data_IF_700836005281
#
_entry.id   IF_700836005281
#
_cell.length_a   1.000
_cell.length_b   1.000
_cell.length_c   1.000
_cell.angle_alpha   90.00
_cell.angle_beta   90.00
_cell.angle_gamma   90.00
#
_symmetry.space_group_name_H-M   'P 1'
#
loop_
_entity.id
_entity.type
_entity.pdbx_description
1 polymer ?
#
# COMPACT_ATOMS: atom_id res chain seq x y z
N UNK A 1 26.80 -17.37 -25.48
CA UNK A 1 25.75 -17.95 -25.80
C UNK A 1 24.49 -18.07 -25.40
N UNK A 2 23.32 -17.79 -26.12
CA UNK A 2 22.69 -17.15 -25.28
C UNK A 2 21.49 -17.45 -24.54
N UNK A 3 20.63 -16.73 -23.75
CA UNK A 3 19.60 -17.68 -22.27
C UNK A 3 20.27 -18.13 -21.12
N UNK A 4 20.30 -17.49 -20.18
CA UNK A 4 20.48 -18.29 -18.90
C UNK A 4 20.53 -17.38 -17.66
N UNK A 5 19.17 -17.02 -17.35
CA UNK A 5 18.72 -16.24 -16.68
C UNK A 5 17.36 -17.12 -15.67
N UNK A 6 17.40 -17.52 -14.77
CA UNK A 6 16.49 -18.06 -13.99
C UNK A 6 16.24 -16.79 -12.79
N UNK A 7 14.84 -17.24 -12.73
CA UNK A 7 14.23 -16.65 -11.03
C UNK A 7 14.29 -17.52 -10.43
N UNK A 8 14.92 -18.03 -9.27
CA UNK A 8 14.64 -19.19 -8.53
C UNK A 8 13.90 -18.70 -7.25
N UNK A 9 12.23 -19.19 -7.68
CA UNK A 9 11.85 -19.55 -6.28
C UNK A 9 11.88 -20.40 -5.63
N UNK A 10 12.68 -20.79 -5.01
CA UNK A 10 12.83 -21.74 -3.76
C UNK A 10 11.74 -21.79 -2.70
N UNK A 11 10.85 -22.70 -3.11
CA UNK A 11 10.27 -22.93 -1.31
C UNK A 11 10.60 -24.44 -1.35
N UNK A 12 10.59 -24.86 -0.01
CA UNK A 12 11.00 -25.86 0.20
C UNK A 12 9.85 -27.35 0.11
N UNK A 13 9.72 -28.02 -0.11
CA UNK A 13 10.20 -29.14 -1.43
C UNK A 13 11.14 -28.51 -2.51
N UNK A 14 10.18 -27.44 -3.34
CA UNK A 14 10.20 -27.29 -4.56
C UNK A 14 10.89 -25.81 -5.14
N UNK A 15 11.48 -25.96 -6.43
CA UNK A 15 12.18 -25.06 -6.79
C UNK A 15 11.43 -24.63 -8.46
N UNK A 16 10.43 -23.07 -8.54
CA UNK A 16 10.05 -23.36 -10.26
C UNK A 16 11.57 -22.12 -10.88
N UNK A 17 11.63 -22.38 -12.22
CA UNK A 17 12.34 -22.29 -12.96
C UNK A 17 11.95 -21.54 -14.15
N UNK A 18 12.19 -20.14 -14.90
CA UNK A 18 11.95 -19.16 -15.84
C UNK A 18 12.74 -19.08 -17.08
N UNK A 19 12.20 -19.26 -17.87
CA UNK A 19 13.51 -19.67 -19.28
C UNK A 19 12.97 -18.78 -20.48
N UNK A 20 13.67 -17.89 -20.63
CA UNK A 20 13.26 -17.18 -22.33
C UNK A 20 13.21 -17.59 -23.35
N UNK A 21 11.47 -18.21 -23.70
CA UNK A 21 11.59 -19.26 -25.50
C UNK A 21 11.68 -17.95 -26.60
N UNK A 22 12.30 -18.36 -27.62
CA UNK A 22 12.50 -17.59 -28.52
C UNK A 22 11.25 -18.11 -29.56
N UNK A 23 10.50 -17.22 -30.39
CA UNK A 23 9.85 -17.54 -31.20
C UNK A 23 10.05 -18.62 -31.94
N UNK A 24 9.32 -19.58 -32.39
CA UNK A 24 9.95 -20.59 -33.35
C UNK A 24 10.43 -22.00 -32.95
N UNK A 25 11.00 -21.84 -32.01
CA UNK A 25 11.65 -23.78 -31.75
C UNK A 25 10.65 -24.24 -31.08
N UNK A 26 10.34 -25.64 -31.06
CA UNK A 26 9.51 -26.55 -30.21
C UNK A 26 9.78 -25.76 -28.88
N UNK A 27 8.57 -26.41 -28.20
CA UNK A 27 8.88 -26.13 -26.76
C UNK A 27 9.59 -27.32 -25.52
N UNK A 28 10.73 -27.18 -25.07
CA UNK A 28 11.41 -27.74 -24.24
C UNK A 28 10.89 -29.22 -23.65
N UNK A 29 10.87 -30.20 -23.76
CA UNK A 29 10.83 -31.44 -23.34
C UNK A 29 11.29 -31.67 -21.35
N UNK A 30 10.77 -32.70 -21.08
CA UNK A 30 11.29 -32.75 -19.39
C UNK A 30 12.84 -33.13 -19.16
N UNK A 31 13.33 -33.54 -20.08
CA UNK A 31 14.78 -33.48 -20.32
C UNK A 31 15.70 -32.54 -20.82
N UNK A 32 15.15 -31.85 -21.01
CA UNK A 32 15.78 -30.53 -21.65
C UNK A 32 15.61 -29.73 -20.78
N UNK A 33 14.32 -29.39 -19.95
CA UNK A 33 14.37 -28.22 -18.86
C UNK A 33 15.25 -29.24 -17.83
N UNK A 34 15.12 -30.28 -17.22
CA UNK A 34 15.98 -30.81 -16.61
C UNK A 34 17.49 -30.63 -16.45
N UNK A 35 18.27 -30.62 -17.76
CA UNK A 35 19.51 -30.40 -18.09
C UNK A 35 19.43 -29.24 -18.07
N UNK A 36 18.54 -27.74 -18.48
CA UNK A 36 18.70 -26.47 -18.17
C UNK A 36 18.59 -26.05 -16.68
N UNK A 37 18.06 -26.90 -16.01
CA UNK A 37 17.95 -26.63 -14.57
C UNK A 37 19.16 -27.01 -13.84
N UNK A 38 19.73 -28.55 -14.47
CA UNK A 38 20.88 -28.67 -13.85
C UNK A 38 22.28 -27.58 -13.93
N UNK A 39 22.16 -27.14 -14.98
CA UNK A 39 23.66 -25.88 -15.03
C UNK A 39 23.30 -24.72 -14.20
N UNK A 40 22.13 -24.55 -13.77
CA UNK A 40 22.09 -23.61 -12.37
C UNK A 40 21.88 -24.03 -11.23
N UNK A 41 21.63 -25.35 -10.43
CA UNK A 41 21.56 -25.80 -9.17
C UNK A 41 22.75 -26.91 -9.10
N UNK A 42 23.91 -27.37 -9.84
CA UNK A 42 24.95 -28.32 -10.47
C UNK A 42 24.04 -29.74 -10.28
N UNK A 43 24.59 -30.59 -9.94
CA UNK A 43 24.82 -31.87 -9.74
C UNK A 43 24.03 -32.40 -8.82
N UNK A 44 22.90 -33.14 -8.92
CA UNK A 44 22.36 -33.61 -7.51
C UNK A 44 21.63 -35.35 -7.86
N UNK A 45 21.63 -35.59 -7.00
CA UNK A 45 21.07 -37.02 -6.89
C UNK A 45 19.52 -37.60 -7.66
N UNK A 46 18.93 -36.78 -7.50
CA UNK A 46 17.09 -36.79 -8.09
C UNK A 46 16.84 -35.15 -7.94
N UNK A 47 16.48 -35.37 -9.41
CA UNK A 47 15.61 -34.41 -10.40
C UNK A 47 14.52 -34.88 -10.97
N UNK A 48 13.35 -34.25 -10.25
CA UNK A 48 11.71 -34.53 -11.15
C UNK A 48 11.08 -33.11 -11.36
N UNK A 49 11.04 -33.51 -13.02
CA UNK A 49 10.51 -31.97 -13.29
C UNK A 49 8.96 -32.40 -12.79
N UNK A 50 8.11 -31.23 -12.11
CA UNK A 50 6.85 -31.76 -11.60
C UNK A 50 6.10 -31.09 -12.91
N UNK A 51 5.99 -30.21 -13.67
CA UNK A 51 5.14 -29.38 -14.41
C UNK A 51 5.91 -28.54 -15.30
N UNK A 52 5.09 -28.35 -15.83
CA UNK A 52 5.98 -27.33 -17.30
C UNK A 52 4.51 -26.61 -17.85
N UNK A 53 5.16 -24.95 -18.09
CA UNK A 53 4.22 -24.38 -18.77
C UNK A 53 4.94 -23.14 -19.56
N UNK A 54 4.09 -22.93 -21.01
CA UNK A 54 4.49 -22.10 -22.15
C UNK A 54 3.65 -20.83 -21.96
N UNK A 55 4.16 -19.85 -21.57
CA UNK A 55 2.89 -18.79 -21.85
C UNK A 55 3.54 -17.63 -22.62
N UNK A 56 2.90 -16.64 -23.15
CA UNK A 56 3.27 -15.52 -23.71
C UNK A 56 3.05 -14.33 -22.70
N UNK A 57 4.26 -13.64 -22.51
CA UNK A 57 4.30 -12.39 -21.36
C UNK A 57 3.74 -11.32 -22.33
N UNK A 58 2.91 -10.61 -21.87
CA UNK A 58 2.19 -9.43 -22.27
C UNK A 58 2.79 -8.12 -21.73
N UNK A 59 2.83 -7.61 -22.01
CA UNK A 59 2.86 -5.24 -21.21
C UNK A 59 1.90 -5.04 -21.98
N UNK A 60 0.37 -5.25 -21.15
CA UNK A 60 -0.95 -4.50 -21.73
C UNK A 60 -1.68 -3.61 -20.64
N UNK A 61 -2.13 -2.59 -20.68
CA UNK A 61 -2.72 -2.24 -19.78
C UNK A 61 -4.33 -1.41 -20.00
N UNK A 62 -5.50 -1.72 -19.69
CA UNK A 62 -6.53 -1.40 -19.83
C UNK A 62 -6.85 0.36 -20.28
N UNK A 63 -7.41 0.74 -21.14
CA UNK A 63 -7.86 2.10 -21.10
C UNK A 63 -8.34 2.91 -20.20
N UNK A 64 -9.74 2.17 -20.00
CA UNK A 64 -10.26 2.36 -19.01
C UNK A 64 -10.43 1.54 -18.26
N UNK A 65 -10.74 1.62 -16.28
CA UNK A 65 -10.14 1.05 -15.06
C UNK A 65 -11.66 0.47 -14.56
N UNK A 66 -12.73 0.73 -15.02
CA UNK A 66 -13.95 1.23 -14.71
C UNK A 66 -15.02 1.98 -15.89
N UNK A 67 -16.24 1.10 -16.08
CA UNK A 67 -17.21 1.33 -16.83
C UNK A 67 -18.60 1.41 -16.09
N UNK A 68 -19.51 2.13 -15.87
CA UNK A 68 -20.28 2.04 -14.44
C UNK A 68 -20.27 1.47 -13.19
N UNK A 69 -20.83 0.28 -13.30
CA UNK A 69 -20.47 -0.62 -12.22
C UNK A 69 -19.43 -1.75 -12.37
N UNK A 70 -18.76 -1.70 -13.64
CA UNK A 70 -17.87 -2.52 -14.27
C UNK A 70 -16.50 -2.26 -13.32
N UNK A 71 -15.50 -2.78 -12.62
CA UNK A 71 -14.23 -2.59 -12.22
C UNK A 71 -13.27 -3.37 -12.90
N UNK A 72 -12.46 -3.35 -13.50
CA UNK A 72 -10.86 -4.25 -13.63
C UNK A 72 -10.18 -4.32 -12.77
N UNK A 73 -9.13 -5.19 -12.12
CA UNK A 73 -8.31 -4.82 -11.46
C UNK A 73 -7.07 -6.68 -11.56
N UNK A 74 -6.08 -5.96 -11.40
CA UNK A 74 -4.93 -7.15 -11.46
C UNK A 74 -4.72 -7.36 -12.88
N UNK A 75 -4.71 -8.42 -13.11
CA UNK A 75 -4.21 -8.87 -14.79
C UNK A 75 -5.52 -8.59 -15.50
N UNK A 76 -6.30 -8.41 -15.19
CA UNK A 76 -8.20 -7.82 -15.76
C UNK A 76 -7.22 -6.12 -15.92
N UNK A 77 -6.85 -5.74 -16.01
CA UNK A 77 -6.92 -4.19 -15.70
C UNK A 77 -5.12 -4.01 -16.17
N UNK A 78 -4.22 -4.62 -15.71
CA UNK A 78 -2.59 -4.41 -16.25
C UNK A 78 -2.15 -5.66 -16.50
N UNK A 79 -1.54 -6.54 -17.50
CA UNK A 79 -0.93 -6.95 -17.75
C UNK A 79 0.96 -6.99 -17.65
N UNK A 80 1.47 -7.19 -16.30
CA UNK A 80 2.61 -7.13 -16.40
C UNK A 80 3.56 -8.04 -16.39
N UNK A 81 4.64 -7.42 -17.14
CA UNK A 81 5.94 -8.62 -17.43
C UNK A 81 5.98 -9.41 -15.99
N UNK A 82 6.29 -10.76 -15.94
CA UNK A 82 6.57 -11.20 -14.93
C UNK A 82 7.92 -11.13 -14.10
N UNK A 83 8.25 -10.36 -14.44
CA UNK A 83 9.61 -9.57 -13.77
C UNK A 83 9.56 -9.16 -11.97
N UNK A 84 10.25 -9.40 -11.25
CA UNK A 84 10.38 -9.17 -9.78
C UNK A 84 8.74 -9.31 -8.87
N UNK A 85 8.09 -10.40 -9.47
CA UNK A 85 6.57 -10.71 -9.28
C UNK A 85 5.87 -9.48 -8.85
N UNK A 86 5.66 -8.13 -9.67
CA UNK A 86 5.38 -7.12 -9.50
C UNK A 86 4.30 -6.73 -10.01
N UNK A 87 3.48 -7.72 -11.07
CA UNK A 87 2.22 -8.19 -11.04
C UNK A 87 1.25 -8.38 -10.39
N UNK A 88 1.68 -9.73 -9.48
CA UNK A 88 0.50 -9.92 -7.94
C UNK A 88 0.69 -8.72 -7.63
N UNK A 89 1.90 -8.37 -7.05
CA UNK A 89 2.29 -7.18 -6.29
C UNK A 89 1.33 -6.23 -6.36
N UNK A 90 1.04 -5.58 -7.62
CA UNK A 90 -0.12 -4.43 -8.09
C UNK A 90 -1.25 -5.05 -8.13
N UNK A 91 -1.40 -6.08 -8.43
CA UNK A 91 -3.15 -6.68 -8.53
C UNK A 91 -3.69 -6.79 -6.94
N UNK A 92 -2.57 -6.84 -5.77
CA UNK A 92 -2.70 -6.89 -4.44
C UNK A 92 -2.94 -5.58 -4.03
N UNK A 93 -2.64 -4.50 -4.37
CA UNK A 93 -2.81 -3.15 -4.06
C UNK A 93 -3.78 -2.86 -4.88
N UNK A 94 -4.51 -3.05 -5.59
CA UNK A 94 -5.91 -2.85 -6.20
C UNK A 94 -6.58 -3.52 -5.42
N UNK A 95 -6.91 -4.57 -5.10
CA UNK A 95 -7.74 -5.67 -3.95
C UNK A 95 -7.73 -4.91 -2.86
N UNK A 96 -6.34 -4.08 -2.59
CA UNK A 96 -6.98 -3.28 -0.60
C UNK A 96 -7.57 -1.72 -1.41
N UNK A 97 -7.34 -1.35 -2.43
CA UNK A 97 -7.96 -0.08 -2.82
C UNK A 97 -9.53 0.13 -2.90
N UNK A 98 -9.84 -0.59 -3.24
CA UNK A 98 -11.27 -0.92 -3.91
C UNK A 98 -12.51 -1.46 -3.52
N UNK A 99 -11.89 -2.02 -2.50
CA UNK A 99 -13.38 -2.77 -1.72
C UNK A 99 -13.87 -2.14 -0.34
N UNK A 100 -12.94 -0.98 -0.24
CA UNK A 100 -13.09 -0.09 1.10
C UNK A 100 -14.39 1.20 0.46
N UNK A 101 -13.86 1.24 -0.65
CA UNK A 101 -14.66 2.47 -2.13
C UNK A 101 -15.54 2.15 -1.80
N UNK A 102 -16.04 0.76 -2.49
CA UNK A 102 -17.16 0.19 -2.77
C UNK A 102 -18.23 0.07 -1.56
N UNK A 103 -17.69 -0.02 -0.18
CA UNK A 103 -18.39 -0.46 0.61
C UNK A 103 -18.86 0.97 1.10
N UNK A 104 -18.13 2.08 1.50
CA UNK A 104 -18.33 3.01 2.12
C UNK A 104 -19.94 3.67 0.85
N UNK A 105 -19.48 3.31 -0.61
CA UNK A 105 -20.79 3.88 -1.43
C UNK A 105 -22.16 3.31 -1.17
N UNK A 106 -21.88 1.47 -1.07
CA UNK A 106 -22.78 0.78 -0.80
C UNK A 106 -24.03 0.73 0.55
N UNK A 107 -23.09 1.51 1.32
CA UNK A 107 -24.00 1.98 2.67
C UNK A 107 -24.33 3.19 2.83
N UNK A 108 -23.98 3.48 1.41
CA UNK A 108 -24.48 5.49 1.46
C UNK A 108 -23.77 6.51 2.28
N UNK A 109 -22.11 5.91 2.70
CA UNK A 109 -21.39 6.82 3.08
C UNK A 109 -20.91 7.87 2.98
N UNK A 110 -21.04 7.38 1.34
CA UNK A 110 -20.17 8.03 0.14
C UNK A 110 -20.51 8.86 -1.07
N UNK A 111 -20.36 9.66 -1.60
CA UNK A 111 -21.16 9.76 -2.67
C UNK A 111 -20.23 8.76 -4.35
N UNK A 112 -20.81 8.57 -4.88
CA UNK A 112 -20.37 7.59 -6.09
C UNK A 112 -19.01 7.82 -6.79
N UNK A 113 -18.95 8.90 -6.87
CA UNK A 113 -17.53 10.20 -6.98
C UNK A 113 -16.39 9.39 -6.28
N UNK A 114 -16.48 9.11 -5.05
CA UNK A 114 -15.53 8.01 -4.24
C UNK A 114 -14.81 7.11 -5.24
N UNK A 115 -15.27 6.12 -6.32
CA UNK A 115 -15.42 5.53 -6.98
C UNK A 115 -14.28 5.52 -8.04
N UNK A 116 -14.02 6.75 -8.75
CA UNK A 116 -13.08 7.36 -9.58
C UNK A 116 -11.81 7.38 -9.08
N UNK A 117 -11.47 7.91 -7.96
CA UNK A 117 -10.39 7.78 -7.21
C UNK A 117 -9.37 6.25 -7.43
N UNK A 118 -10.62 5.18 -7.54
CA UNK A 118 -9.75 3.74 -7.54
C UNK A 118 -8.75 4.12 -9.00
N UNK A 119 -9.45 4.08 -10.18
CA UNK A 119 -8.27 3.97 -11.30
C UNK A 119 -7.20 5.56 -11.46
N UNK A 120 -7.51 6.25 -10.81
CA UNK A 120 -7.12 7.87 -10.70
C UNK A 120 -5.81 7.15 -9.62
N UNK A 121 -5.40 6.36 -8.53
CA UNK A 121 -4.45 5.91 -7.45
C UNK A 121 -3.89 4.86 -8.40
N UNK A 122 -4.47 3.86 -8.94
CA UNK A 122 -4.26 2.81 -8.84
C UNK A 122 -3.53 2.89 -10.62
N UNK A 123 -3.75 3.70 -11.32
CA UNK A 123 -2.86 3.29 -12.91
C UNK A 123 -1.42 3.85 -13.07
N UNK A 124 -1.38 4.98 -12.38
CA UNK A 124 -0.25 5.30 -11.78
C UNK A 124 1.06 4.32 -11.63
N UNK A 125 0.58 3.49 -10.51
CA UNK A 125 1.16 2.59 -9.83
C UNK A 125 1.45 1.75 -10.40
N UNK A 126 0.42 0.86 -11.81
CA UNK A 126 0.93 -0.40 -12.25
C UNK A 126 1.46 0.27 -13.40
N UNK A 127 1.19 2.01 -14.14
CA UNK A 127 1.83 2.12 -15.47
C UNK A 127 3.08 2.41 -15.30
N UNK A 128 3.75 3.09 -14.44
CA UNK A 128 4.60 4.30 -14.36
C UNK A 128 5.38 3.25 -13.01
N UNK A 129 5.26 2.80 -12.25
CA UNK A 129 5.44 1.96 -11.12
C UNK A 129 6.25 0.74 -12.28
N UNK A 130 5.06 -0.46 -11.21
CA UNK A 130 4.93 -1.68 -11.64
C UNK A 130 5.52 -1.99 -13.28
N UNK A 131 4.85 -1.52 -14.14
CA UNK A 131 5.01 -1.98 -15.47
C UNK A 131 6.62 -1.42 -16.11
N UNK A 132 7.01 -0.05 -16.16
CA UNK A 132 8.19 0.57 -16.29
C UNK A 132 9.17 -0.14 -15.61
N UNK A 133 8.85 -0.33 -14.43
CA UNK A 133 10.11 -1.51 -13.54
C UNK A 133 10.39 -2.83 -14.50
N UNK A 134 8.92 -3.51 -14.48
CA UNK A 134 8.89 -4.83 -15.04
C UNK A 134 9.96 -4.70 -16.72
N UNK A 135 9.31 -3.93 -17.25
CA UNK A 135 10.32 -3.40 -18.45
C UNK A 135 11.73 -2.91 -18.31
N UNK A 136 12.10 -2.32 -17.22
CA UNK A 136 13.22 -1.94 -17.26
C UNK A 136 14.27 -3.42 -16.95
N UNK A 137 13.91 -4.11 -16.36
CA UNK A 137 14.73 -5.21 -15.56
C UNK A 137 14.60 -6.56 -16.88
N UNK A 138 13.37 -6.45 -18.03
CA UNK A 138 13.58 -7.07 -18.77
C UNK A 138 14.59 -6.50 -19.87
N UNK A 139 14.93 -5.58 -19.85
CA UNK A 139 16.02 -4.95 -20.96
C UNK A 139 17.06 -5.15 -20.36
N UNK A 140 17.68 -5.28 -18.70
CA UNK A 140 18.48 -5.38 -18.53
C UNK A 140 18.91 -7.00 -18.48
N UNK A 141 18.00 -8.20 -18.31
CA UNK A 141 18.08 -9.49 -18.62
C UNK A 141 18.57 -9.56 -19.80
N UNK A 142 18.04 -8.75 -20.82
CA UNK A 142 17.84 -9.28 -22.49
C UNK A 142 19.86 -8.29 -22.74
N UNK A 143 20.59 -7.99 -21.61
CA UNK A 143 21.63 -7.12 -21.80
C UNK A 143 21.45 -6.31 -22.95
N UNK A 144 20.39 -5.32 -22.83
CA UNK A 144 20.02 -3.81 -23.67
C UNK A 144 20.39 -2.82 -22.93
N UNK A 145 20.82 -2.95 -21.79
CA UNK A 145 20.76 -2.15 -20.64
C UNK A 145 21.99 -2.71 -19.67
N UNK A 146 22.92 -1.58 -18.83
CA UNK A 146 23.32 -2.07 -18.23
C UNK A 146 23.27 -1.42 -16.81
N UNK A 147 22.42 -0.39 -16.60
CA UNK A 147 22.05 0.06 -15.54
C UNK A 147 20.26 -0.75 -14.90
N UNK A 148 20.66 -0.82 -13.65
CA UNK A 148 19.40 -1.37 -12.56
C UNK A 148 19.37 -0.28 -11.72
N UNK A 149 19.08 1.19 -11.65
CA UNK A 149 19.02 2.36 -10.71
C UNK A 149 17.78 1.65 -9.64
N UNK A 150 16.86 1.12 -10.65
CA UNK A 150 15.43 0.43 -9.43
C UNK A 150 15.94 -0.26 -8.35
N UNK A 151 17.29 -0.70 -8.06
CA UNK A 151 17.50 -1.40 -7.01
C UNK A 151 19.22 -0.60 -6.37
N UNK A 152 19.38 0.01 -7.06
CA UNK A 152 20.38 1.07 -6.17
C UNK A 152 20.14 1.77 -4.77
N UNK A 153 19.71 1.28 -3.65
CA UNK A 153 19.74 1.82 -2.59
C UNK A 153 19.81 1.20 -1.32
N UNK A 154 19.97 1.79 0.05
CA UNK A 154 20.23 0.91 0.90
C UNK A 154 19.59 0.22 1.81
N UNK A 155 19.83 -0.89 2.38
CA UNK A 155 19.11 -1.63 3.11
C UNK A 155 17.69 -2.08 3.13
N UNK A 156 17.70 -0.57 3.98
CA UNK A 156 16.07 -0.22 4.15
C UNK A 156 14.81 0.10 3.56
N UNK A 157 14.98 1.11 2.60
CA UNK A 157 14.18 1.49 1.25
C UNK A 157 14.35 0.17 0.27
N UNK A 158 15.10 -0.32 -0.02
CA UNK A 158 14.94 -1.95 -0.39
C UNK A 158 14.34 -2.95 -0.14
N UNK A 159 14.31 -3.25 1.36
CA UNK A 159 13.34 -3.83 2.04
C UNK A 159 11.66 -3.59 1.96
N UNK A 160 11.73 -2.17 2.27
CA UNK A 160 10.21 -1.56 2.34
C UNK A 160 9.54 -1.80 0.65
N UNK A 161 10.41 -1.78 -0.02
CA UNK A 161 10.04 -1.41 -1.43
C UNK A 161 9.13 -2.84 -2.03
N UNK A 162 10.35 -3.76 -1.37
CA UNK A 162 10.05 -5.36 -1.44
C UNK A 162 8.52 -5.71 -1.19
N UNK A 163 8.36 -5.49 0.20
CA UNK A 163 7.11 -5.66 1.16
C UNK A 163 6.03 -4.74 0.68
N UNK A 164 6.07 -3.49 -0.44
CA UNK A 164 4.69 -2.98 -0.90
C UNK A 164 4.66 -1.89 -0.02
N UNK A 165 5.03 -2.08 1.36
CA UNK A 165 4.64 -1.21 2.38
C UNK A 165 5.05 0.44 2.15
N UNK A 166 6.02 0.32 1.52
CA UNK A 166 6.70 1.71 1.30
C UNK A 166 5.76 2.26 -0.20
N UNK A 167 4.51 2.14 -0.49
CA UNK A 167 4.13 2.58 -1.89
C UNK A 167 2.88 4.38 -1.07
N UNK A 168 2.85 4.76 -1.76
CA UNK A 168 2.67 6.37 -1.94
C UNK A 168 1.57 6.48 -2.61
N UNK A 169 -0.05 6.87 -2.09
CA UNK A 169 -1.15 6.79 -3.66
C UNK A 169 -1.05 8.36 -3.55
N UNK A 170 -0.90 9.06 -4.69
CA UNK A 170 -1.66 10.26 -5.06
C UNK A 170 -3.53 10.55 -4.71
N UNK A 171 -3.24 10.53 -3.33
CA UNK A 171 -4.52 11.20 -2.96
C UNK A 171 -5.23 12.45 -2.20
N UNK A 172 -3.96 13.33 -3.21
CA UNK A 172 -4.48 14.83 -2.76
C UNK A 172 -4.76 15.18 -4.68
N UNK A 173 -4.54 14.91 -5.51
CA UNK A 173 -4.03 14.42 -7.01
C UNK A 173 -3.17 16.20 -7.45
N UNK A 174 -1.92 15.84 -6.30
CA UNK A 174 -0.94 16.55 -6.75
C UNK A 174 0.02 15.95 -7.45
N UNK A 175 -0.18 14.79 -7.93
CA UNK A 175 1.04 14.22 -8.97
C UNK A 175 1.67 13.18 -7.92
N UNK A 176 2.01 13.47 -6.83
CA UNK A 176 3.30 13.06 -5.66
C UNK A 176 3.13 11.05 -5.49
N UNK A 177 2.94 10.81 -5.90
CA UNK A 177 3.24 9.11 -6.08
C UNK A 177 4.24 8.63 -6.03
N UNK A 178 4.78 7.41 -5.17
CA UNK A 178 5.89 6.38 -5.47
C UNK A 178 5.46 5.05 -5.59
N UNK A 179 6.16 4.30 -6.14
CA UNK A 179 6.34 2.55 -5.71
C UNK A 179 7.11 2.39 -4.70
N UNK A 180 8.76 2.96 -4.93
CA UNK A 180 9.81 2.79 -4.68
C UNK A 180 10.26 3.68 -3.36
N UNK A 181 10.95 3.54 -2.08
CA UNK A 181 11.27 3.97 -1.33
C UNK A 181 12.87 4.26 -1.28
N UNK A 182 13.06 5.55 -1.51
CA UNK A 182 14.46 5.99 -1.88
C UNK A 182 15.51 6.09 -0.01
N UNK A 183 16.52 6.11 0.64
CA UNK A 183 17.06 5.94 1.00
C UNK A 183 17.27 4.57 2.15
N UNK A 184 18.12 5.37 3.35
CA UNK A 184 18.68 4.23 5.01
C UNK A 184 18.10 4.40 5.97
N UNK A 185 16.71 4.75 6.11
CA UNK A 185 16.27 5.24 7.23
C UNK A 185 14.80 5.52 7.02
N UNK A 186 13.63 5.47 8.13
CA UNK A 186 12.68 6.12 7.54
C UNK A 186 12.74 7.44 7.76
N UNK A 187 11.54 8.13 7.27
CA UNK A 187 11.58 9.28 7.20
C UNK A 187 9.94 9.62 7.80
N UNK A 188 9.62 11.02 8.59
CA UNK A 188 8.07 11.21 8.43
C UNK A 188 7.39 10.92 7.64
N UNK A 189 5.70 10.31 7.94
CA UNK A 189 4.74 9.88 7.12
C UNK A 189 4.14 11.34 6.56
N UNK A 190 4.06 11.09 5.31
CA UNK A 190 3.13 11.60 4.21
C UNK A 190 1.97 11.75 3.94
N UNK A 191 1.19 12.83 3.76
CA UNK A 191 0.02 12.07 2.44
C UNK A 191 0.40 10.96 1.48
N UNK A 192 -0.24 10.32 1.40
CA UNK A 192 -0.56 9.03 0.47
C UNK A 192 0.40 7.54 0.95
N UNK A 193 1.04 8.20 1.76
CA UNK A 193 2.26 7.12 2.59
C UNK A 193 1.36 6.39 3.02
N UNK A 194 1.68 4.56 3.14
CA UNK A 194 1.21 4.17 4.01
C UNK A 194 1.75 4.01 5.01
N UNK A 195 0.60 4.20 6.28
CA UNK A 195 0.92 4.19 7.51
C UNK A 195 1.90 3.33 8.19
N UNK A 196 3.19 3.16 8.96
CA UNK A 196 3.64 2.68 9.48
C UNK A 196 2.95 1.44 10.45
N UNK A 197 3.18 0.15 10.56
CA UNK A 197 2.09 -0.51 11.51
C UNK A 197 2.79 -0.72 13.00
N UNK A 198 2.65 0.05 14.02
CA UNK A 198 3.44 0.06 15.43
C UNK A 198 2.23 -0.25 16.45
N UNK A 199 2.88 -0.70 17.54
CA UNK A 199 1.89 -1.09 18.34
C UNK A 199 1.93 0.32 19.19
N UNK A 200 -0.03 -0.18 19.78
CA UNK A 200 -0.02 0.88 20.56
C UNK A 200 -1.12 0.29 22.14
N UNK A 201 -1.01 0.96 22.96
CA UNK A 201 -2.26 0.47 23.57
C UNK A 201 -3.50 0.86 24.42
N UNK A 202 -4.51 0.05 23.44
CA UNK A 202 -5.76 0.78 24.27
C UNK A 202 -6.39 -0.06 25.42
N UNK A 203 -8.01 0.16 25.58
CA UNK A 203 -8.15 -0.17 26.87
C UNK A 203 -8.36 -1.85 27.12
N UNK A 204 -8.49 -2.42 25.97
CA UNK A 204 -8.61 -3.71 25.90
C UNK A 204 -7.47 -4.78 25.10
N UNK A 205 -6.05 -4.10 25.48
CA UNK A 205 -4.75 -4.19 25.52
C UNK A 205 -3.82 -3.91 24.41
N UNK A 206 -2.93 -4.59 23.57
CA UNK A 206 -2.20 -4.51 22.90
C UNK A 206 -2.74 -4.36 21.58
N UNK A 207 -2.71 -3.05 20.64
CA UNK A 207 -3.13 -3.46 19.31
C UNK A 207 -2.19 -2.56 18.19
N UNK A 208 -2.24 -2.89 16.87
CA UNK A 208 -1.24 -2.35 15.94
C UNK A 208 -2.26 -1.31 15.07
N UNK A 209 -1.50 -0.53 14.46
CA UNK A 209 -2.32 0.84 13.54
C UNK A 209 -2.93 -0.07 12.78
N UNK A 210 -2.70 -0.90 11.85
CA UNK A 210 -2.92 -1.55 10.56
C UNK A 210 -4.83 -2.15 11.33
N UNK A 211 -4.47 -2.67 12.29
CA UNK A 211 -5.77 -3.53 12.86
C UNK A 211 -6.97 -2.55 13.29
N UNK A 212 -6.65 -0.96 13.91
CA UNK A 212 -7.68 -0.16 13.79
C UNK A 212 -7.96 0.06 12.77
N UNK A 213 -7.34 0.84 11.13
CA UNK A 213 -7.58 1.16 10.08
C UNK A 213 -8.56 0.13 9.04
N UNK A 214 -8.52 -1.03 9.71
CA UNK A 214 -9.02 -2.22 8.56
C UNK A 214 -10.41 -2.36 8.23
N UNK A 215 -11.33 -1.44 8.75
CA UNK A 215 -12.51 -1.46 8.39
C UNK A 215 -13.26 -0.23 8.80
N UNK A 216 -12.17 1.17 9.02
CA UNK A 216 -12.77 2.39 9.30
C UNK A 216 -11.60 3.64 8.58
N UNK A 217 -12.17 4.86 8.11
CA UNK A 217 -11.30 5.62 8.48
C UNK A 217 -10.60 5.64 10.24
N UNK A 218 -9.64 6.19 10.17
CA UNK A 218 -9.45 6.52 11.70
C UNK A 218 -8.57 7.75 11.96
N UNK A 219 -9.09 8.87 12.53
CA UNK A 219 -8.18 9.57 13.31
C UNK A 219 -7.30 9.63 13.61
N UNK A 220 -6.04 9.51 13.76
CA UNK A 220 -5.30 9.49 15.01
C UNK A 220 -4.70 10.89 16.01
N UNK A 221 -4.76 11.47 16.88
CA UNK A 221 -4.35 12.71 17.20
C UNK A 221 -3.47 12.39 18.48
N UNK A 222 -2.10 12.63 17.69
CA UNK A 222 -0.94 12.64 18.54
C UNK A 222 -0.88 14.14 19.46
N UNK A 223 -1.09 13.89 20.79
CA UNK A 223 -1.36 14.99 21.99
C UNK A 223 -1.37 14.21 23.41
N UNK A 224 -0.64 14.62 24.40
CA UNK A 224 -0.79 14.65 25.58
C UNK A 224 -2.65 14.64 26.00
N UNK A 225 -2.70 12.88 26.23
CA UNK A 225 -3.83 13.03 27.10
C UNK A 225 -4.23 13.31 28.32
N UNK A 226 -3.56 14.45 29.20
CA UNK A 226 -3.32 14.67 30.35
C UNK A 226 -3.89 16.39 30.21
N UNK A 227 -4.00 16.58 29.15
CA UNK A 227 -4.27 18.20 28.99
C UNK A 227 -5.57 18.34 28.44
N UNK A 228 -6.39 16.74 28.29
CA UNK A 228 -7.54 16.34 28.66
C UNK A 228 -8.11 16.99 26.93
N UNK A 229 -7.37 16.61 25.54
CA UNK A 229 -7.85 17.34 24.37
C UNK A 229 -9.16 16.84 24.67
N UNK A 230 -10.06 18.00 23.69
CA UNK A 230 -11.47 17.86 23.21
C UNK A 230 -11.61 17.88 21.75
N UNK A 231 -12.01 16.41 21.69
CA UNK A 231 -12.33 15.71 20.00
C UNK A 231 -13.66 16.26 19.88
N UNK A 232 -13.94 16.30 18.63
CA UNK A 232 -15.26 16.99 18.20
C UNK A 232 -15.77 15.80 18.38
N UNK A 233 -16.79 15.64 18.56
CA UNK A 233 -18.33 14.50 18.82
C UNK A 233 -18.59 14.31 17.24
N UNK A 234 -18.49 13.43 16.36
CA UNK A 234 -18.47 13.14 15.01
C UNK A 234 -19.37 12.20 14.96
N UNK A 235 -20.51 12.59 14.09
CA UNK A 235 -21.59 11.33 13.54
C UNK A 235 -20.98 10.99 12.03
N UNK A 236 -20.04 11.26 11.75
CA UNK A 236 -19.52 10.91 10.78
C UNK A 236 -19.29 8.95 10.61
N UNK A 237 -20.48 8.75 9.23
CA UNK A 237 -20.69 7.19 9.61
C UNK A 237 -19.11 6.84 8.93
N UNK A 238 -18.62 5.67 9.40
CA UNK A 238 -17.12 4.66 9.31
C UNK A 238 -16.15 6.04 9.61
N UNK A 239 -15.78 6.64 10.58
CA UNK A 239 -14.59 7.60 10.92
C UNK A 239 -14.43 7.42 12.98
N UNK A 240 -13.29 6.41 12.70
CA UNK A 240 -12.70 6.54 14.38
C UNK A 240 -11.74 7.44 15.09
N UNK A 241 -12.58 7.84 15.79
CA UNK A 241 -11.18 9.10 16.32
C UNK A 241 -10.56 8.35 17.44
N UNK A 242 -9.14 8.66 17.20
CA UNK A 242 -8.29 7.98 18.76
C UNK A 242 -6.98 9.26 19.19
N UNK A 243 -6.96 9.64 20.50
CA UNK A 243 -5.71 10.11 20.94
C UNK A 243 -5.22 9.28 21.19
N UNK A 244 -3.62 9.10 20.40
CA UNK A 244 -2.15 8.68 20.44
C UNK A 244 -1.40 9.55 21.79
N UNK A 245 -1.05 8.98 23.06
CA UNK A 245 -0.61 10.18 23.96
C UNK A 245 0.56 9.04 24.79
N UNK A 246 1.89 9.33 24.97
CA UNK A 246 3.08 9.14 25.17
C UNK A 246 2.25 9.03 27.18
N UNK A 247 1.12 9.36 27.63
CA UNK A 247 0.91 9.25 29.00
C UNK A 247 -0.56 8.89 28.89
N UNK A 248 -0.77 7.76 30.19
CA UNK A 248 -2.51 7.16 29.75
C UNK A 248 -3.28 8.34 30.56
N UNK A 249 -4.22 8.13 29.64
CA UNK A 249 -5.25 8.82 29.92
C UNK A 249 -5.92 8.93 31.59
N UNK A 250 -6.32 10.68 32.11
CA UNK A 250 -6.71 10.35 33.22
C UNK A 250 -7.88 9.97 33.44
N UNK A 251 -8.07 8.72 34.41
CA UNK A 251 -9.12 7.86 34.85
C UNK A 251 -10.99 8.99 35.03
N UNK A 252 -11.07 9.82 35.25
CA UNK A 252 -12.03 10.86 34.87
C UNK A 252 -11.48 11.64 33.71
N UNK A 253 -11.63 11.82 32.84
CA UNK A 253 -11.16 12.78 31.36
C UNK A 253 -12.06 12.32 30.83
N UNK A 254 -13.14 11.11 30.55
CA UNK A 254 -13.41 10.46 29.45
C UNK A 254 -13.08 10.02 28.53
N UNK A 255 -11.47 10.16 28.23
CA UNK A 255 -10.81 9.68 27.10
C UNK A 255 -10.66 8.37 27.07
N UNK A 256 -10.60 7.31 27.94
CA UNK A 256 -10.39 5.95 28.37
C UNK A 256 -10.42 5.01 27.08
N UNK A 257 -11.80 5.24 26.57
CA UNK A 257 -12.19 4.36 25.43
C UNK A 257 -11.83 4.70 23.69
N UNK A 258 -11.17 5.91 23.67
CA UNK A 258 -10.22 6.52 22.85
C UNK A 258 -9.16 6.49 22.84
N UNK A 259 -8.63 6.90 23.87
CA UNK A 259 -6.79 6.76 24.23
C UNK A 259 -5.96 5.83 23.70
N UNK A 260 -5.12 5.45 23.22
CA UNK A 260 -3.87 4.74 23.01
C UNK A 260 -2.68 5.03 23.45
N UNK A 261 -2.09 4.33 24.41
CA UNK A 261 -0.80 4.54 25.12
C UNK A 261 0.11 4.20 24.54
N UNK A 262 1.14 5.40 23.93
CA UNK A 262 2.43 5.41 23.65
C UNK A 262 3.54 5.11 24.17
N UNK A 263 4.14 4.33 24.73
CA UNK A 263 5.16 3.94 26.10
C UNK A 263 6.35 4.67 25.36
N UNK A 264 6.75 5.70 25.86
CA UNK A 264 8.69 5.93 25.34
C UNK A 264 8.09 6.83 24.12
N UNK A 265 6.87 7.05 24.00
CA UNK A 265 6.58 7.61 22.16
C UNK A 265 7.02 6.93 20.80
N UNK A 266 6.65 5.69 20.75
CA UNK A 266 7.66 4.79 19.95
C UNK A 266 7.04 4.97 18.45
N UNK A 267 5.09 5.38 18.53
CA UNK A 267 4.42 5.26 17.84
C UNK A 267 4.53 6.73 16.67
N UNK A 268 4.38 7.86 17.97
CA UNK A 268 5.03 9.36 17.40
C UNK A 268 5.88 9.85 16.87
N UNK A 269 6.92 9.03 17.40
CA UNK A 269 8.91 9.15 16.72
C UNK A 269 8.71 8.40 15.67
N UNK A 270 8.01 7.45 15.30
CA UNK A 270 7.93 6.84 13.96
C UNK A 270 6.98 7.56 12.51
N UNK A 271 5.87 8.21 13.06
CA UNK A 271 5.02 8.70 12.84
C UNK A 271 5.58 10.02 12.06
N UNK A 272 6.73 10.30 13.29
CA UNK A 272 7.24 11.80 12.74
C UNK A 272 6.75 13.19 12.56
N UNK A 273 5.43 13.39 13.06
CA UNK A 273 4.78 13.93 13.64
C UNK A 273 4.99 15.18 14.31
N UNK A 274 4.82 16.64 14.50
CA UNK A 274 5.10 17.48 15.67
C UNK A 274 3.60 16.70 16.72
N UNK A 275 4.14 17.39 18.24
CA UNK A 275 2.70 17.33 18.64
C UNK A 275 1.90 18.39 18.35
N UNK A 276 0.54 17.60 18.53
CA UNK A 276 -0.72 18.71 18.14
C UNK A 276 -1.06 18.33 17.17
N UNK A 277 -0.74 17.01 16.54
CA UNK A 277 -1.38 16.82 14.78
C UNK A 277 -1.99 15.96 14.40
N UNK A 278 -3.66 15.50 14.28
CA UNK A 278 -4.51 14.69 13.59
C UNK A 278 -3.62 13.95 12.15
N UNK A 279 -3.60 12.89 12.59
CA UNK A 279 -3.48 12.07 10.86
C UNK A 279 -4.70 11.56 10.98
N UNK A 280 -5.59 11.37 9.45
CA UNK A 280 -6.43 10.72 8.64
C UNK A 280 -5.88 9.50 8.01
N UNK A 281 -6.39 8.25 8.26
CA UNK A 281 -5.71 7.36 7.72
C UNK A 281 -7.27 6.61 7.36
N UNK A 282 -6.58 5.60 5.65
CA UNK A 282 -7.69 5.45 5.04
C UNK A 282 -7.91 3.91 5.52
N UNK A 283 -9.01 3.49 4.77
CA UNK A 283 -9.15 1.44 5.51
C UNK A 283 -8.12 0.62 4.85
N UNK A 284 -7.63 1.34 3.72
CA UNK A 284 -6.43 0.98 3.01
C UNK A 284 -5.36 0.88 3.43
N UNK A 285 -5.31 1.86 4.68
CA UNK A 285 -3.70 2.14 5.28
C UNK A 285 -3.10 2.99 4.94
N UNK A 286 -3.71 3.81 3.81
CA UNK A 286 -2.89 5.36 3.53
C UNK A 286 -3.12 6.27 4.20
N UNK A 287 -2.34 7.28 4.92
CA UNK A 287 -2.52 8.68 5.20
C UNK A 287 -3.35 9.61 4.11
N UNK A 288 -4.57 9.92 4.55
CA UNK A 288 -5.27 10.31 3.86
C UNK A 288 -5.26 12.43 3.69
N UNK A 289 -4.86 12.52 5.34
CA UNK A 289 -4.25 14.12 5.41
C UNK A 289 -3.67 13.84 6.77
N UNK A 290 -2.73 15.05 6.63
CA UNK A 290 -1.99 16.04 8.32
C UNK A 290 -2.44 16.69 8.47
N UNK A 291 -2.84 17.33 9.71
CA UNK A 291 -3.23 18.81 10.29
C UNK A 291 -2.97 18.85 11.77
N UNK A 292 -2.56 19.91 11.99
CA UNK A 292 -1.97 20.32 13.21
C UNK A 292 -3.50 21.15 13.70
N UNK A 293 -4.14 20.87 15.17
CA UNK A 293 -4.84 21.21 15.83
C UNK A 293 -4.44 21.77 17.24
N UNK A 294 -5.43 22.41 17.58
CA UNK A 294 -5.48 23.41 18.71
C UNK A 294 -6.00 21.95 19.88
N UNK A 295 -5.50 21.36 20.70
CA UNK A 295 -6.14 20.44 21.76
C UNK A 295 -7.35 21.14 22.63
N UNK A 296 -7.23 22.52 22.88
CA UNK A 296 -7.58 23.45 23.89
C UNK A 296 -9.66 23.71 22.91
N UNK A 297 -9.31 23.82 21.80
CA UNK A 297 -10.76 24.01 20.94
C UNK A 297 -11.19 23.22 20.59
N UNK A 298 -12.51 22.98 21.17
CA UNK A 298 -13.47 21.64 21.10
C UNK A 298 -14.17 21.83 19.41
N UNK A 299 -14.24 22.84 19.01
CA UNK A 299 -14.67 23.23 17.29
C UNK A 299 -13.97 22.80 16.11
N UNK A 300 -12.85 22.71 16.45
CA UNK A 300 -11.66 22.57 15.39
C UNK A 300 -11.74 21.13 14.94
N UNK A 301 -12.18 20.57 13.77
CA UNK A 301 -12.36 19.23 13.68
C UNK A 301 -11.01 19.27 12.22
N UNK A 302 -9.57 18.83 12.65
CA UNK A 302 -8.13 19.19 11.84
C UNK A 302 -8.85 17.91 10.23
N UNK A 303 -9.59 16.85 10.81
CA UNK A 303 -9.76 16.04 9.70
C UNK A 303 -11.34 15.77 9.16
N UNK A 304 -12.30 16.71 9.37
CA UNK A 304 -13.87 16.66 8.96
C UNK A 304 -13.48 17.07 7.37
N UNK A 305 -12.70 18.28 7.26
CA UNK A 305 -13.04 18.66 6.23
C UNK A 305 -12.24 17.66 4.62
N UNK A 306 -11.47 17.15 5.10
CA UNK A 306 -10.61 16.08 4.60
C UNK A 306 -11.45 14.82 4.25
N UNK A 307 -12.51 14.28 5.40
CA UNK A 307 -13.04 13.17 5.35
C UNK A 307 -14.24 13.19 4.55
N UNK A 308 -14.35 14.90 4.13
CA UNK A 308 -16.03 15.39 3.63
C UNK A 308 -15.22 15.28 2.04
N UNK A 309 -14.43 15.82 1.24
CA UNK A 309 -13.66 15.93 0.22
C UNK A 309 -13.29 14.52 0.04
N UNK A 310 -13.23 13.48 0.61
CA UNK A 310 -12.85 12.10 0.09
C UNK A 310 -14.49 11.41 -0.05
N UNK A 311 -15.34 11.92 0.62
CA UNK A 311 -16.29 11.01 0.81
C UNK A 311 -17.66 11.68 -0.34
N UNK A 312 -17.00 12.58 -1.13
CA UNK A 312 -17.99 13.25 -1.55
C UNK A 312 -19.16 14.22 -0.95
N UNK A 313 -19.43 14.43 0.85
CA UNK A 313 -20.45 14.43 1.21
C UNK A 313 -20.04 15.78 2.34
N UNK A 314 -20.44 16.84 2.04
CA UNK A 314 -20.74 18.37 2.25
C UNK A 314 -20.87 18.16 3.63
N UNK A 315 -19.54 19.13 4.07
CA UNK A 315 -19.71 18.94 5.94
C UNK A 315 -21.31 20.21 5.92
N UNK A 316 -21.47 19.87 7.27
CA UNK A 316 -22.79 20.61 7.54
C UNK A 316 -23.26 22.31 7.63
N UNK A 317 -22.11 22.70 7.25
CA UNK A 317 -21.93 24.00 6.85
C UNK A 317 -22.38 24.65 5.68
N UNK A 318 -22.19 23.96 4.72
CA UNK A 318 -23.12 24.42 3.18
C UNK A 318 -24.40 24.05 2.78
N UNK A 319 -25.41 23.55 3.90
CA UNK A 319 -27.02 23.28 3.77
C UNK A 319 -27.85 24.31 4.09
N UNK A 320 -26.91 25.85 4.71
CA UNK A 320 -28.02 27.45 4.42
C UNK A 320 -27.37 28.19 3.59
N UNK A 321 -27.38 28.05 2.42
CA UNK A 321 -27.49 29.06 1.79
C UNK A 321 -28.39 28.60 0.65
#
# INVERSE_FOLDING_TARGET
>A
HPCQCVVPCRHAPFGRFLYPLAPGPPEPDGAGLAAKAKRFIGDVTGLRVLGTNVYTVHHRVADRWRVGRIFLMGDAAHLITPMWALGLNTGVLDASNLPWRLAWVLRGWADESLLDGYEREQAPVAIRGAGEMAEAARAYMDRRDDGMAAMAGGGWGVAVTRSLLGVRLDVDGSGDWSMIVHGDSPRPVRAGDRIPDVRVFGPDGEVYLHDLCADAFVALYFTDARRRPRLPEGAEPGLRRYVISRWDAPLNSGLRDIALFDPGERATRRIGVPPDTAVLVRPDGHVAAIAAFDPADPQQDPVADAYARITGRRTREGALA
#
